data_IF_921053464059
#
_entry.id   IF_921053464059
#
_cell.length_a   1.000
_cell.length_b   1.000
_cell.length_c   1.000
_cell.angle_alpha   90.00
_cell.angle_beta   90.00
_cell.angle_gamma   90.00
#
_symmetry.space_group_name_H-M   'P 1'
#
loop_
_entity.id
_entity.type
_entity.pdbx_description
1 polymer ?
#
# COMPACT_ATOMS: atom_id res chain seq x y z
N UNK A 1 -24.60 17.93 -0.39
CA UNK A 1 -24.96 18.87 0.82
C UNK A 1 -24.84 17.78 2.18
N UNK A 2 -24.65 17.03 2.38
CA UNK A 2 -24.37 15.94 3.69
C UNK A 2 -23.21 15.61 4.66
N UNK A 3 -22.15 15.77 3.79
CA UNK A 3 -20.48 15.33 4.31
C UNK A 3 -19.91 16.52 5.03
N UNK A 4 -20.78 17.85 5.25
CA UNK A 4 -20.25 19.43 6.32
C UNK A 4 -20.97 19.32 7.38
N UNK A 5 -21.53 18.51 7.92
CA UNK A 5 -22.03 18.49 9.28
C UNK A 5 -21.46 17.78 10.44
N UNK A 6 -20.36 17.18 10.12
CA UNK A 6 -19.19 16.22 10.96
C UNK A 6 -18.00 17.14 11.58
N UNK A 7 -18.30 18.53 10.81
CA UNK A 7 -16.39 19.26 10.69
C UNK A 7 -17.18 20.18 12.21
N UNK A 8 -18.10 20.22 12.01
CA UNK A 8 -18.25 21.61 13.17
C UNK A 8 -19.51 21.49 14.42
N UNK A 9 -19.44 20.57 15.26
CA UNK A 9 -20.24 20.07 16.20
C UNK A 9 -18.86 19.44 17.51
N UNK A 10 -18.45 20.53 18.64
CA UNK A 10 -17.64 20.32 19.16
C UNK A 10 -18.34 19.65 20.67
N UNK A 11 -18.93 18.82 20.23
CA UNK A 11 -19.94 17.65 21.63
C UNK A 11 -20.10 16.72 20.75
N UNK A 12 -19.27 15.92 20.12
CA UNK A 12 -19.28 13.90 19.85
C UNK A 12 -18.28 13.77 20.75
N UNK A 13 -18.50 12.58 21.50
CA UNK A 13 -17.60 11.69 22.00
C UNK A 13 -16.63 11.06 20.18
N UNK A 14 -15.20 11.44 20.71
CA UNK A 14 -14.32 11.25 20.05
C UNK A 14 -14.28 9.61 20.43
N UNK A 15 -14.63 8.72 19.32
CA UNK A 15 -14.69 7.12 19.56
C UNK A 15 -13.52 7.11 19.44
N UNK A 16 -12.63 6.36 20.43
CA UNK A 16 -11.03 5.59 19.93
C UNK A 16 -10.75 4.93 18.92
N UNK A 17 -10.26 5.30 18.14
CA UNK A 17 -9.76 4.48 17.09
C UNK A 17 -9.93 3.25 16.36
N UNK A 18 -10.04 2.43 17.35
CA UNK A 18 -10.21 0.92 17.43
C UNK A 18 -11.60 0.53 18.09
N UNK A 19 -12.69 1.03 18.20
CA UNK A 19 -14.10 0.46 18.44
C UNK A 19 -14.98 -0.12 16.86
N UNK A 20 -15.39 -0.94 17.79
CA UNK A 20 -16.99 -1.34 16.93
C UNK A 20 -17.40 -0.38 15.80
N UNK A 21 -17.61 0.69 16.66
CA UNK A 21 -18.68 1.63 15.92
C UNK A 21 -17.52 2.80 14.86
N UNK A 22 -16.03 2.69 15.17
CA UNK A 22 -14.95 3.40 14.49
C UNK A 22 -15.06 2.61 13.16
N UNK A 23 -14.86 1.32 13.05
CA UNK A 23 -14.94 0.34 12.26
C UNK A 23 -16.20 0.50 11.50
N UNK A 24 -17.15 0.27 11.59
CA UNK A 24 -18.37 0.45 10.78
C UNK A 24 -19.01 1.48 9.87
N UNK A 25 -18.20 2.79 10.67
CA UNK A 25 -18.02 4.12 10.42
C UNK A 25 -17.06 4.31 9.14
N UNK A 26 -15.81 3.96 9.25
CA UNK A 26 -14.70 3.72 8.43
C UNK A 26 -15.34 2.57 6.83
N UNK A 27 -16.08 1.81 7.33
CA UNK A 27 -16.55 0.33 6.34
C UNK A 27 -17.86 1.09 5.63
N UNK A 28 -18.58 2.17 6.04
CA UNK A 28 -19.51 2.76 5.23
C UNK A 28 -19.44 3.79 4.40
N UNK A 29 -18.05 4.93 4.82
CA UNK A 29 -17.57 5.38 4.43
C UNK A 29 -17.15 5.52 2.90
N UNK A 30 -16.43 4.26 3.21
CA UNK A 30 -15.89 3.00 2.32
C UNK A 30 -16.65 3.07 1.05
N UNK A 31 -18.10 2.57 1.50
CA UNK A 31 -19.11 1.98 0.55
C UNK A 31 -19.52 3.25 0.09
N UNK A 32 -19.63 3.98 0.86
CA UNK A 32 -20.51 5.20 0.35
C UNK A 32 -19.28 6.00 -0.80
N UNK A 33 -18.45 6.02 -0.29
CA UNK A 33 -16.97 6.45 -1.67
C UNK A 33 -16.91 5.96 -2.59
N UNK A 34 -17.32 4.24 -2.86
CA UNK A 34 -17.32 3.60 -4.30
C UNK A 34 -18.35 3.68 -4.75
N UNK A 35 -20.02 3.48 -4.20
CA UNK A 35 -20.84 4.21 -4.65
C UNK A 35 -20.88 5.67 -5.44
N UNK A 36 -20.43 6.13 -4.90
CA UNK A 36 -20.01 7.59 -5.47
C UNK A 36 -18.86 7.70 -6.76
N UNK A 37 -17.99 7.19 -6.53
CA UNK A 37 -17.24 6.63 -8.05
C UNK A 37 -17.82 6.45 -8.97
N UNK A 38 -18.87 4.91 -8.80
CA UNK A 38 -19.57 4.31 -9.47
C UNK A 38 -20.25 5.28 -10.03
N UNK A 39 -21.11 5.93 -9.74
CA UNK A 39 -21.45 6.86 -10.03
C UNK A 39 -21.18 7.81 -11.15
N UNK A 40 -20.51 8.61 -10.58
CA UNK A 40 -19.38 9.19 -11.46
C UNK A 40 -18.80 8.69 -13.03
N UNK A 41 -18.77 7.47 -12.71
CA UNK A 41 -17.76 6.31 -13.95
C UNK A 41 -18.63 6.05 -14.73
N UNK A 42 -19.94 5.85 -14.31
CA UNK A 42 -21.53 6.10 -15.22
C UNK A 42 -21.73 7.05 -15.84
N UNK A 43 -21.61 8.25 -15.44
CA UNK A 43 -21.92 9.39 -15.92
C UNK A 43 -21.17 10.09 -17.04
N UNK A 44 -19.43 9.50 -16.47
CA UNK A 44 -18.55 9.95 -17.46
C UNK A 44 -18.61 9.28 -18.32
N UNK A 45 -18.80 7.93 -18.80
CA UNK A 45 -18.95 7.16 -19.81
C UNK A 45 -19.91 7.35 -20.39
N UNK A 46 -21.45 7.51 -19.92
CA UNK A 46 -22.74 8.11 -20.68
C UNK A 46 -22.82 9.32 -21.41
N UNK A 47 -21.27 10.21 -21.28
CA UNK A 47 -21.67 11.48 -21.59
C UNK A 47 -20.92 11.70 -23.22
N UNK A 48 -21.92 12.63 -23.93
CA UNK A 48 -21.83 12.80 -25.10
C UNK A 48 -20.09 13.01 -25.34
N UNK A 49 -19.57 12.40 -26.60
CA UNK A 49 -18.62 12.43 -27.36
C UNK A 49 -18.27 12.56 -28.69
N UNK A 50 -17.28 12.81 -29.20
CA UNK A 50 -17.10 13.30 -30.52
C UNK A 50 -16.63 11.43 -30.60
N UNK A 51 -17.24 10.97 -31.81
CA UNK A 51 -16.99 9.55 -32.23
C UNK A 51 -15.67 9.28 -33.20
N UNK A 52 -15.47 8.13 -33.22
CA UNK A 52 -14.29 7.93 -34.18
C UNK A 52 -14.58 6.80 -34.81
N UNK A 53 -14.13 6.23 -36.05
CA UNK A 53 -14.60 5.68 -36.81
C UNK A 53 -15.21 4.25 -36.46
N UNK A 54 -16.11 3.69 -36.33
CA UNK A 54 -16.32 2.26 -35.71
C UNK A 54 -15.27 1.55 -35.53
N UNK A 55 -14.36 0.72 -36.53
CA UNK A 55 -13.03 -0.22 -36.51
C UNK A 55 -12.14 0.42 -35.24
N UNK A 56 -12.33 1.80 -35.23
CA UNK A 56 -10.79 2.37 -34.57
C UNK A 56 -11.65 1.77 -32.87
N UNK A 57 -12.99 2.25 -32.87
CA UNK A 57 -13.69 2.26 -31.42
C UNK A 57 -13.74 0.65 -30.66
N UNK A 58 -14.47 -0.23 -31.93
CA UNK A 58 -14.09 -1.33 -31.21
C UNK A 58 -12.92 -2.09 -30.90
N UNK A 59 -11.65 -1.40 -31.75
CA UNK A 59 -9.74 -1.91 -31.55
C UNK A 59 -9.77 -1.22 -29.95
N UNK A 60 -10.14 -0.23 -29.77
CA UNK A 60 -9.64 0.38 -28.50
C UNK A 60 -10.94 -0.21 -26.67
N UNK A 61 -12.43 -0.72 -27.24
CA UNK A 61 -12.98 -1.11 -26.81
C UNK A 61 -12.34 -2.76 -26.28
N UNK A 62 -11.64 -3.33 -27.27
CA UNK A 62 -11.29 -4.66 -27.30
C UNK A 62 -9.84 -4.52 -25.96
N UNK A 63 -8.66 -3.23 -26.67
CA UNK A 63 -8.13 -3.02 -25.47
C UNK A 63 -8.63 -2.66 -24.02
N UNK A 64 -9.15 -1.71 -23.56
CA UNK A 64 -10.16 -1.67 -22.50
C UNK A 64 -10.17 -3.01 -21.76
N UNK A 65 -11.07 -4.06 -22.04
CA UNK A 65 -11.40 -4.94 -21.75
C UNK A 65 -10.61 -5.94 -21.31
N UNK A 66 -9.37 -5.92 -22.29
CA UNK A 66 -8.51 -6.51 -21.88
C UNK A 66 -7.59 -5.98 -20.48
N UNK A 67 -7.61 -4.66 -20.56
CA UNK A 67 -6.82 -4.20 -19.26
C UNK A 67 -7.78 -3.94 -17.93
N UNK A 68 -9.20 -4.07 -18.33
CA UNK A 68 -10.05 -4.53 -16.83
C UNK A 68 -9.92 -5.84 -16.82
N UNK A 69 -9.87 -6.60 -17.45
CA UNK A 69 -9.68 -8.03 -17.17
C UNK A 69 -8.81 -8.49 -16.01
N UNK A 70 -7.81 -7.61 -16.60
CA UNK A 70 -5.99 -7.77 -15.89
C UNK A 70 -6.36 -7.15 -14.26
N UNK A 71 -6.71 -6.02 -14.63
CA UNK A 71 -6.70 -5.69 -13.23
C UNK A 71 -8.09 -6.30 -12.19
N UNK A 72 -9.10 -6.90 -12.78
CA UNK A 72 -10.29 -7.58 -12.02
C UNK A 72 -9.39 -8.78 -11.38
N UNK A 73 -8.56 -9.54 -12.51
CA UNK A 73 -7.24 -10.31 -11.78
C UNK A 73 -7.02 -10.06 -10.97
N UNK A 74 -6.27 -9.12 -10.57
CA UNK A 74 -5.15 -8.74 -9.47
C UNK A 74 -5.82 -8.45 -8.61
N UNK A 75 -7.08 -7.52 -8.53
CA UNK A 75 -7.82 -7.48 -7.34
C UNK A 75 -8.22 -8.81 -6.27
N UNK A 76 -8.83 -9.68 -7.29
CA UNK A 76 -9.17 -10.79 -6.82
C UNK A 76 -8.18 -11.92 -6.43
N UNK A 77 -6.77 -11.72 -6.28
CA UNK A 77 -5.63 -12.52 -6.12
C UNK A 77 -4.97 -11.75 -5.24
N UNK A 78 -5.48 -10.46 -4.78
CA UNK A 78 -4.62 -9.33 -3.55
C UNK A 78 -4.34 -10.59 -2.21
N UNK A 79 -6.25 -10.50 -1.76
CA UNK A 79 -6.11 -10.83 -0.26
C UNK A 79 -5.45 -12.28 -0.58
N UNK A 80 -5.90 -13.85 -1.72
CA UNK A 80 -5.25 -14.77 -1.02
C UNK A 80 -3.83 -14.80 -1.23
N UNK A 81 -3.32 -14.03 -2.13
CA UNK A 81 -1.36 -14.19 -2.01
C UNK A 81 -1.04 -13.37 -0.52
N UNK A 82 -2.10 -12.66 -0.35
CA UNK A 82 -1.32 -11.66 0.99
C UNK A 82 -1.41 -13.27 1.86
N UNK A 83 -2.47 -13.76 2.45
CA UNK A 83 -2.62 -14.90 3.01
C UNK A 83 -1.80 -16.20 2.57
N UNK A 84 -1.54 -16.62 1.40
CA UNK A 84 -0.30 -17.30 0.95
C UNK A 84 1.05 -17.47 1.75
N UNK A 85 1.22 -15.89 1.60
CA UNK A 85 2.35 -15.56 2.18
C UNK A 85 2.90 -15.54 3.21
N UNK A 86 1.43 -15.28 4.21
CA UNK A 86 1.58 -14.93 6.12
C UNK A 86 1.79 -16.42 6.01
N UNK A 87 1.04 -17.18 5.23
CA UNK A 87 1.31 -18.35 5.50
C UNK A 87 2.60 -19.22 5.43
N UNK A 88 3.13 -19.22 4.57
CA UNK A 88 4.72 -19.64 4.25
C UNK A 88 5.58 -19.09 4.89
N UNK A 89 5.46 -17.34 5.27
CA UNK A 89 6.53 -16.91 6.36
C UNK A 89 6.46 -17.69 7.82
N UNK A 90 5.19 -18.15 8.02
CA UNK A 90 4.85 -18.40 9.47
C UNK A 90 5.61 -19.86 9.49
N UNK A 91 5.88 -20.46 8.95
CA UNK A 91 6.05 -21.97 8.71
C UNK A 91 7.74 -21.70 8.51
N UNK A 92 8.15 -20.63 8.47
CA UNK A 92 9.73 -20.35 7.91
C UNK A 92 10.46 -20.31 10.10
N UNK A 93 11.45 -20.76 10.30
CA UNK A 93 12.02 -21.09 11.44
C UNK A 93 12.54 -19.74 12.58
N UNK A 94 12.60 -18.62 11.70
CA UNK A 94 13.06 -17.19 11.67
C UNK A 94 11.45 -15.93 11.96
N UNK A 95 10.54 -16.65 11.56
CA UNK A 95 9.31 -15.82 11.53
C UNK A 95 8.85 -15.07 12.94
N UNK A 96 9.21 -15.69 14.19
CA UNK A 96 9.20 -14.88 15.37
C UNK A 96 10.08 -13.67 15.59
N UNK A 97 11.30 -14.04 14.97
CA UNK A 97 12.19 -12.60 14.68
C UNK A 97 12.10 -11.33 14.58
N UNK A 98 11.35 -11.52 13.04
CA UNK A 98 10.69 -10.33 12.24
C UNK A 98 9.27 -9.90 12.91
N UNK A 99 8.95 -10.97 13.52
CA UNK A 99 7.15 -10.53 14.48
C UNK A 99 7.70 -9.73 15.47
N UNK A 100 8.78 -9.47 16.25
CA UNK A 100 8.92 -8.99 17.30
C UNK A 100 9.57 -7.72 16.83
N UNK A 101 9.48 -7.18 15.72
CA UNK A 101 9.70 -5.86 15.24
C UNK A 101 8.15 -4.78 16.32
N UNK A 102 8.24 -3.71 16.56
CA UNK A 102 7.13 -3.29 16.94
C UNK A 102 6.36 -2.74 15.34
N UNK A 103 5.07 -2.90 15.21
CA UNK A 103 4.47 -2.78 14.68
C UNK A 103 4.19 -3.21 12.97
N UNK A 104 4.82 -4.48 13.63
CA UNK A 104 5.22 -5.37 12.40
C UNK A 104 4.23 -6.94 12.35
N UNK A 105 3.45 -6.67 11.47
CA UNK A 105 2.18 -7.45 11.23
C UNK A 105 2.44 -8.58 10.11
N UNK A 106 1.91 -9.51 10.02
CA UNK A 106 2.54 -11.11 9.54
C UNK A 106 2.62 -10.42 8.13
N UNK A 107 2.22 -9.89 7.34
CA UNK A 107 2.78 -9.41 5.91
C UNK A 107 4.00 -8.50 5.77
N UNK A 108 3.71 -6.95 6.79
CA UNK A 108 5.00 -6.34 7.06
C UNK A 108 6.48 -7.40 7.35
N UNK A 109 6.11 -8.27 8.25
CA UNK A 109 7.28 -9.19 8.18
C UNK A 109 7.37 -10.07 7.57
N UNK A 110 7.14 -10.78 6.99
CA UNK A 110 7.07 -11.64 5.27
C UNK A 110 7.68 -10.70 4.40
N UNK A 111 7.36 -9.50 4.21
CA UNK A 111 7.62 -8.56 3.48
C UNK A 111 9.56 -8.47 3.97
N UNK A 112 9.99 -8.07 4.92
CA UNK A 112 11.09 -7.28 5.25
C UNK A 112 12.06 -8.50 5.42
N UNK A 113 11.81 -10.11 5.73
CA UNK A 113 12.32 -11.16 5.53
C UNK A 113 12.12 -11.58 3.99
N UNK A 114 11.56 -11.23 2.88
CA UNK A 114 11.51 -11.33 1.44
C UNK A 114 13.00 -10.03 0.77
N UNK A 115 12.91 -9.33 1.54
CA UNK A 115 14.00 -8.43 1.22
C UNK A 115 15.48 -8.44 1.94
N UNK A 116 15.18 -9.09 2.73
CA UNK A 116 16.86 -8.91 3.52
C UNK A 116 16.98 -10.55 3.27
N UNK A 117 16.40 -11.77 3.15
CA UNK A 117 16.84 -13.28 3.06
C UNK A 117 16.44 -13.68 3.74
N UNK A 118 16.87 -15.19 3.73
CA UNK A 118 16.68 -16.19 4.80
C UNK A 118 18.69 -16.62 5.52
N UNK A 119 19.45 -15.89 4.98
CA UNK A 119 20.67 -16.32 4.90
C UNK A 119 21.45 -15.40 6.11
N UNK A 120 21.50 -15.69 7.57
CA UNK A 120 21.83 -14.95 8.62
C UNK A 120 23.46 -14.44 8.66
N UNK A 121 24.31 -15.08 7.75
CA UNK A 121 25.47 -14.66 7.31
C UNK A 121 25.23 -13.41 6.07
N UNK A 122 24.27 -13.62 5.41
CA UNK A 122 24.14 -12.50 3.82
C UNK A 122 25.23 -10.98 4.74
N UNK A 123 24.69 -10.68 5.37
CA UNK A 123 24.57 -9.53 5.85
C UNK A 123 25.20 -8.87 7.37
N UNK A 124 26.41 -8.47 7.22
CA UNK A 124 27.15 -7.55 8.76
C UNK A 124 25.96 -6.63 9.11
N UNK A 125 26.19 -6.24 10.61
CA UNK A 125 25.10 -5.25 10.78
C UNK A 125 24.98 -3.87 10.18
N UNK A 126 26.85 -3.49 9.74
CA UNK A 126 27.27 -2.41 8.78
C UNK A 126 26.41 -2.57 7.13
N UNK A 127 26.36 -3.67 6.84
CA UNK A 127 26.06 -3.94 5.40
C UNK A 127 24.38 -4.57 4.99
N UNK A 128 24.06 -4.29 6.42
CA UNK A 128 22.03 -4.43 6.23
C UNK A 128 21.55 -2.92 6.81
N UNK A 129 22.71 -2.41 7.42
CA UNK A 129 22.42 -0.23 7.53
C UNK A 129 22.32 -0.34 6.19
N UNK A 130 23.41 -0.48 5.24
CA UNK A 130 23.94 -0.42 4.00
C UNK A 130 22.25 -0.09 2.81
N UNK A 131 22.13 -1.55 3.23
CA UNK A 131 21.41 -2.00 2.26
C UNK A 131 19.69 -1.48 2.56
N UNK A 132 19.44 -1.12 4.01
CA UNK A 132 18.76 -0.05 4.46
C UNK A 132 18.14 1.00 4.20
N UNK A 133 19.68 1.87 3.47
CA UNK A 133 19.70 3.09 3.44
C UNK A 133 19.87 3.76 4.23
N UNK A 134 20.21 3.19 5.78
CA UNK A 134 20.59 3.95 6.85
C UNK A 134 21.61 4.29 7.00
N UNK A 135 22.56 3.17 6.42
CA UNK A 135 24.19 4.05 6.22
C UNK A 135 24.80 5.69 6.44
N UNK A 136 25.30 5.81 7.45
CA UNK A 136 25.80 7.39 7.02
C UNK A 136 26.45 7.00 5.87
N UNK A 137 25.99 9.02 4.81
CA UNK A 137 27.13 9.11 3.92
C UNK A 137 28.19 9.32 4.29
N UNK A 138 29.49 9.13 3.83
CA UNK A 138 30.86 10.07 3.98
C UNK A 138 30.70 10.46 2.53
N UNK A 139 31.13 11.45 2.90
CA UNK A 139 32.28 12.83 1.79
C UNK A 139 33.54 13.18 2.14
N UNK A 140 34.30 12.67 1.01
CA UNK A 140 35.40 13.19 1.20
C UNK A 140 36.39 14.19 0.20
N UNK A 141 36.86 15.20 0.15
CA UNK A 141 37.47 15.76 -0.54
C UNK A 141 38.55 16.57 0.11
N UNK A 142 39.63 17.02 -0.54
CA UNK A 142 41.22 17.52 -0.23
C UNK A 142 40.86 17.73 1.29
N UNK A 143 41.66 16.59 2.16
CA UNK A 143 41.64 17.16 3.66
C UNK A 143 40.39 17.63 4.56
N UNK A 144 38.93 17.41 4.00
CA UNK A 144 38.03 17.50 4.43
C UNK A 144 37.19 16.20 4.46
N UNK A 145 36.49 15.80 5.49
CA UNK A 145 35.94 14.66 6.15
C UNK A 145 34.41 14.80 6.68
N UNK A 146 33.99 14.75 5.81
CA UNK A 146 31.53 14.97 6.25
C UNK A 146 31.10 13.64 6.79
N UNK A 147 30.58 13.24 7.51
CA UNK A 147 30.03 12.74 7.58
C UNK A 147 28.07 12.67 7.63
N UNK A 148 26.93 12.55 6.63
CA UNK A 148 25.85 12.72 7.05
C UNK A 148 25.25 11.74 7.63
N UNK A 149 24.16 11.57 8.27
CA UNK A 149 22.83 10.45 8.70
C UNK A 149 21.72 10.31 7.18
N UNK A 150 21.54 10.14 6.47
CA UNK A 150 20.37 9.56 5.58
C UNK A 150 19.34 9.53 6.55
N UNK A 151 18.55 10.64 6.26
CA UNK A 151 17.07 10.52 6.92
C UNK A 151 16.32 10.02 5.55
N UNK A 152 16.09 8.79 5.46
CA UNK A 152 14.59 8.51 4.51
C UNK A 152 14.58 7.60 5.18
N UNK A 153 13.18 7.40 5.88
CA UNK A 153 12.29 6.30 5.75
C UNK A 153 11.72 5.47 4.20
N UNK A 154 11.83 4.77 4.12
CA UNK A 154 11.06 3.98 3.25
C UNK A 154 9.72 3.45 3.88
N UNK A 155 8.72 4.81 4.07
CA UNK A 155 7.21 4.80 4.78
C UNK A 155 6.82 4.05 3.35
N UNK A 156 6.40 2.41 3.28
CA UNK A 156 5.96 2.48 2.57
C UNK A 156 4.24 2.82 2.67
N UNK A 157 4.22 3.72 1.59
CA UNK A 157 2.55 3.97 1.56
C UNK A 157 1.13 2.82 1.74
N UNK A 158 0.51 2.47 2.72
CA UNK A 158 -0.06 2.15 2.84
C UNK A 158 -1.78 2.92 2.24
#
# INVERSE_FOLDING_TARGET
>A
MLADIIRMNPGHPVLPETSDEATAVAILARAQQDSAEDARLRDLFAARRLRQRPVTEDAMGQRALTHLAALSHACTHTEPLAEQTAQAFARHPHHEIYRSFPACGSLVAARLFAEIGDDPARFTARGLRACAGTAPLTWAWGGSRSVTRRRVCTAGTG
#
